data_IF_872600804721
#
_entry.id   IF_872600804721
#
_cell.length_a   1.000
_cell.length_b   1.000
_cell.length_c   1.000
_cell.angle_alpha   90.00
_cell.angle_beta   90.00
_cell.angle_gamma   90.00
#
_symmetry.space_group_name_H-M   'P 1'
#
loop_
_entity.id
_entity.type
_entity.pdbx_description
1 polymer ?
#
# COMPACT_ATOMS: atom_id res chain seq x y z
N UNK A 1 -6.53 -34.40 39.01
CA UNK A 1 -6.99 -35.81 38.41
C UNK A 1 -6.87 -36.05 37.47
N UNK A 2 -5.84 -37.68 37.51
CA UNK A 2 -4.53 -38.06 36.35
C UNK A 2 -5.19 -38.68 35.20
N UNK A 3 -5.63 -37.70 34.69
CA UNK A 3 -6.20 -38.27 33.10
C UNK A 3 -4.77 -38.35 31.72
N UNK A 4 -5.16 -39.25 31.87
CA UNK A 4 -3.80 -39.62 30.25
C UNK A 4 -3.28 -38.81 29.31
N UNK A 5 -2.55 -37.96 29.16
CA UNK A 5 -2.21 -37.57 27.81
C UNK A 5 -2.82 -37.34 26.94
N UNK A 6 -3.20 -36.48 25.93
CA UNK A 6 -4.08 -36.55 24.46
C UNK A 6 -2.54 -36.65 23.94
N UNK A 7 -3.08 -37.80 22.80
CA UNK A 7 -1.96 -38.02 21.56
C UNK A 7 -1.62 -36.57 21.03
N UNK A 8 -0.44 -36.36 20.62
CA UNK A 8 -0.10 -34.90 20.15
C UNK A 8 -1.05 -35.19 18.47
N UNK A 9 -1.39 -36.13 17.61
CA UNK A 9 -2.25 -35.90 16.71
C UNK A 9 -3.71 -35.25 17.38
N UNK A 10 -4.08 -36.15 17.95
CA UNK A 10 -5.38 -35.29 19.08
C UNK A 10 -5.33 -34.03 19.30
N UNK A 11 -4.04 -33.42 20.11
CA UNK A 11 -4.24 -32.03 20.49
C UNK A 11 -3.79 -31.27 19.07
N UNK A 12 -3.26 -32.20 18.18
CA UNK A 12 -3.21 -30.81 16.76
C UNK A 12 -4.42 -30.53 16.07
N UNK A 13 -5.59 -31.64 16.16
CA UNK A 13 -6.84 -31.95 15.25
C UNK A 13 -7.63 -30.71 16.49
N UNK A 14 -7.83 -30.98 17.96
CA UNK A 14 -8.37 -29.87 18.64
C UNK A 14 -8.14 -28.61 18.14
N UNK A 15 -6.74 -28.35 18.75
CA UNK A 15 -6.15 -27.01 18.47
C UNK A 15 -6.85 -26.33 16.93
N UNK A 16 -7.26 -26.42 15.70
CA UNK A 16 -7.56 -26.51 14.91
C UNK A 16 -9.18 -26.46 14.66
N UNK A 17 -10.25 -26.84 15.32
CA UNK A 17 -11.25 -27.16 15.35
C UNK A 17 -12.63 -27.00 16.70
N UNK A 18 -11.50 -26.79 17.87
CA UNK A 18 -11.91 -26.48 18.91
C UNK A 18 -13.48 -27.72 19.39
N UNK A 19 -13.18 -29.01 18.82
CA UNK A 19 -14.03 -29.75 19.15
C UNK A 19 -14.09 -30.70 20.36
N UNK A 20 -13.43 -30.02 21.63
CA UNK A 20 -13.74 -31.24 22.75
C UNK A 20 -13.48 -30.26 23.69
N UNK A 21 -14.64 -30.13 24.60
CA UNK A 21 -14.28 -29.44 25.77
C UNK A 21 -13.50 -30.14 26.52
N UNK A 22 -13.42 -31.33 26.80
CA UNK A 22 -12.46 -32.42 27.88
C UNK A 22 -11.07 -31.65 27.65
N UNK A 23 -10.62 -31.76 26.30
CA UNK A 23 -9.41 -31.51 26.27
C UNK A 23 -9.27 -30.24 26.50
N UNK A 24 -10.03 -29.14 26.58
CA UNK A 24 -9.88 -27.87 27.04
C UNK A 24 -9.71 -27.83 28.21
N UNK A 25 -10.36 -28.83 29.14
CA UNK A 25 -10.16 -28.16 30.37
C UNK A 25 -8.72 -29.12 31.13
N UNK A 26 -8.58 -30.11 30.26
CA UNK A 26 -6.62 -30.61 30.26
C UNK A 26 -6.17 -29.66 29.69
N UNK A 27 -6.11 -29.08 29.01
CA UNK A 27 -4.50 -28.40 28.34
C UNK A 27 -4.72 -26.54 29.22
N UNK A 28 -5.65 -26.03 30.05
CA UNK A 28 -5.57 -25.04 30.73
C UNK A 28 -4.96 -25.64 32.02
N UNK A 29 -4.61 -27.06 32.75
CA UNK A 29 -4.55 -27.69 33.52
C UNK A 29 -2.96 -27.99 33.60
N UNK A 30 -2.87 -28.27 32.42
CA UNK A 30 -1.39 -29.29 31.74
C UNK A 30 -0.22 -28.60 31.07
N UNK A 31 0.48 -27.89 32.12
CA UNK A 31 1.63 -27.17 31.02
C UNK A 31 2.27 -27.68 30.50
N UNK A 32 2.47 -29.26 29.85
CA UNK A 32 3.06 -29.67 29.44
C UNK A 32 1.93 -29.97 27.74
N UNK A 33 0.51 -30.05 27.92
CA UNK A 33 -0.29 -30.18 26.82
C UNK A 33 -0.82 -28.62 25.72
N UNK A 34 -0.28 -27.63 27.16
CA UNK A 34 -0.47 -26.69 26.44
C UNK A 34 1.02 -25.99 25.61
N UNK A 35 2.00 -26.56 26.11
CA UNK A 35 3.10 -26.41 25.28
C UNK A 35 3.75 -27.62 24.20
N UNK A 36 2.80 -27.66 23.22
CA UNK A 36 2.62 -29.35 22.33
C UNK A 36 1.80 -28.06 21.72
N UNK A 37 0.20 -27.80 22.45
CA UNK A 37 -0.60 -26.85 20.86
C UNK A 37 0.31 -25.53 20.43
N UNK A 38 0.97 -24.73 21.96
CA UNK A 38 2.03 -23.37 21.63
C UNK A 38 2.86 -23.58 20.23
N UNK A 39 3.64 -24.92 20.81
CA UNK A 39 4.32 -25.28 19.37
C UNK A 39 3.80 -25.26 18.08
N UNK A 40 2.24 -25.58 18.11
CA UNK A 40 1.90 -25.89 16.43
C UNK A 40 1.15 -25.09 16.21
N UNK A 41 1.91 -24.42 15.23
CA UNK A 41 1.87 -23.43 14.60
C UNK A 41 0.51 -23.68 13.73
N UNK A 42 -0.39 -22.85 13.78
CA UNK A 42 -1.73 -22.80 12.34
C UNK A 42 -1.14 -22.66 11.40
N UNK A 43 -0.80 -24.05 11.08
CA UNK A 43 -0.44 -23.65 9.59
C UNK A 43 -1.35 -23.00 8.63
N UNK A 44 -2.41 -22.82 8.79
CA UNK A 44 -3.46 -21.65 7.95
C UNK A 44 -2.52 -20.24 8.47
N UNK A 45 -2.06 -19.29 9.36
CA UNK A 45 -1.15 -18.29 9.43
C UNK A 45 -0.01 -17.87 8.19
N UNK A 46 0.68 -19.03 7.76
CA UNK A 46 1.79 -18.98 7.29
C UNK A 46 0.82 -19.08 5.49
N UNK A 47 -0.01 -19.91 5.38
CA UNK A 47 -1.30 -19.79 3.62
C UNK A 47 -1.76 -18.12 4.09
N UNK A 48 -2.31 -17.97 5.03
CA UNK A 48 -3.16 -16.70 4.77
C UNK A 48 -2.62 -15.12 4.75
N UNK A 49 -0.79 -15.16 5.04
CA UNK A 49 0.61 -14.25 4.89
C UNK A 49 0.59 -14.24 3.62
N UNK A 50 0.89 -15.84 3.11
CA UNK A 50 1.62 -15.51 1.69
C UNK A 50 0.34 -15.24 1.20
N UNK A 51 -0.79 -15.83 1.22
CA UNK A 51 -1.96 -15.13 0.14
C UNK A 51 -2.41 -13.50 0.26
N UNK A 52 -2.08 -12.81 1.24
CA UNK A 52 -2.10 -11.58 1.12
C UNK A 52 -1.40 -11.02 0.67
N UNK A 53 -0.05 -11.50 0.84
CA UNK A 53 1.36 -10.82 0.33
C UNK A 53 1.18 -10.92 -1.29
N UNK A 54 0.49 -11.69 -1.72
CA UNK A 54 0.00 -11.96 -3.42
C UNK A 54 -0.83 -10.87 -4.11
N UNK A 55 -1.53 -10.51 -2.72
CA UNK A 55 -3.25 -9.73 -3.18
C UNK A 55 -2.91 -8.49 -2.96
N UNK A 56 -1.91 -8.03 -2.13
CA UNK A 56 -1.47 -6.84 -1.77
C UNK A 56 0.16 -6.48 -2.46
N UNK A 57 0.47 -7.57 -3.09
CA UNK A 57 1.65 -6.89 -3.98
C UNK A 57 1.41 -6.20 -5.12
N UNK A 58 2.09 -4.85 -5.37
CA UNK A 58 1.74 -4.02 -6.33
C UNK A 58 1.82 -4.82 -7.80
N UNK A 59 1.08 -4.20 -8.37
CA UNK A 59 1.02 -5.04 -9.78
C UNK A 59 2.36 -4.04 -10.94
N UNK A 60 3.23 -4.92 -11.24
CA UNK A 60 4.53 -5.24 -12.48
C UNK A 60 3.87 -3.62 -13.07
N UNK A 61 2.80 -3.22 -13.54
CA UNK A 61 2.69 -2.73 -14.40
C UNK A 61 2.57 -0.82 -13.73
N UNK A 62 2.90 -0.60 -12.42
CA UNK A 62 2.53 0.22 -11.42
C UNK A 62 3.77 1.33 -11.70
N UNK A 63 5.03 1.40 -11.83
CA UNK A 63 6.23 1.47 -11.77
C UNK A 63 5.85 2.49 -13.58
N UNK A 64 5.55 1.09 -14.34
CA UNK A 64 5.69 2.10 -15.71
C UNK A 64 4.04 3.31 -15.91
N UNK A 65 2.65 2.57 -15.45
CA UNK A 65 1.65 3.73 -15.51
C UNK A 65 2.48 5.37 -14.50
N UNK A 66 3.12 4.77 -13.73
CA UNK A 66 3.13 6.22 -12.74
C UNK A 66 4.37 7.25 -13.18
N UNK A 67 5.23 6.21 -14.04
CA UNK A 67 6.28 7.54 -15.28
C UNK A 67 5.45 8.27 -16.29
N UNK A 68 4.87 7.54 -17.00
CA UNK A 68 4.04 7.62 -18.21
C UNK A 68 2.66 8.81 -17.61
N UNK A 69 2.27 8.52 -16.64
CA UNK A 69 1.54 9.95 -15.91
C UNK A 69 2.45 11.19 -15.73
N UNK A 70 3.82 10.76 -15.12
CA UNK A 70 4.97 11.87 -14.89
C UNK A 70 4.79 12.44 -16.05
N UNK A 71 5.41 12.11 -17.08
CA UNK A 71 5.41 12.16 -18.54
C UNK A 71 4.53 13.08 -19.02
N UNK A 72 3.20 12.67 -18.90
CA UNK A 72 2.20 12.97 -19.34
C UNK A 72 1.58 14.37 -18.62
N UNK A 73 2.01 14.42 -17.61
CA UNK A 73 1.99 16.03 -16.68
C UNK A 73 2.70 16.60 -17.07
N UNK A 74 3.92 16.35 -17.18
CA UNK A 74 5.14 17.05 -17.33
C UNK A 74 5.00 17.93 -18.99
N UNK A 75 4.53 17.41 -19.87
CA UNK A 75 4.30 17.72 -21.06
C UNK A 75 2.94 18.56 -21.36
N UNK A 76 1.87 18.37 -20.22
CA UNK A 76 0.82 19.80 -20.23
C UNK A 76 1.31 20.75 -19.80
N UNK A 77 2.16 20.82 -18.39
CA UNK A 77 2.62 21.46 -18.24
C UNK A 77 3.44 22.89 -19.52
N UNK A 78 4.34 22.53 -19.74
CA UNK A 78 5.41 22.52 -20.62
C UNK A 78 4.56 23.20 -21.80
N UNK A 79 3.41 22.44 -22.30
CA UNK A 79 2.12 23.41 -23.33
C UNK A 79 1.57 24.67 -22.75
N UNK A 80 0.97 24.00 -21.70
CA UNK A 80 0.90 25.70 -21.02
C UNK A 80 1.35 26.66 -20.90
N UNK A 81 2.38 26.50 -20.44
CA UNK A 81 4.16 27.29 -20.55
C UNK A 81 3.80 28.66 -21.96
N UNK A 82 3.86 27.41 -22.71
CA UNK A 82 4.41 27.89 -24.48
C UNK A 82 3.17 28.72 -24.70
N UNK A 83 1.75 28.34 -24.34
CA UNK A 83 0.72 29.06 -25.31
C UNK A 83 0.21 30.09 -24.27
N UNK A 84 0.79 30.01 -22.54
CA UNK A 84 0.80 31.69 -21.98
C UNK A 84 2.15 32.76 -22.29
N UNK A 85 3.13 32.27 -22.67
CA UNK A 85 3.85 33.16 -23.38
C UNK A 85 3.48 33.25 -24.69
N UNK A 86 2.87 32.91 -25.64
CA UNK A 86 2.21 33.30 -26.82
C UNK A 86 1.15 34.03 -26.83
N UNK A 87 0.37 33.92 -25.63
CA UNK A 87 -0.72 35.19 -25.48
C UNK A 87 -0.05 36.51 -24.68
N UNK A 88 0.96 36.20 -24.23
CA UNK A 88 1.40 37.67 -23.36
C UNK A 88 2.06 38.20 -24.68
N UNK A 89 2.92 37.09 -25.66
CA UNK A 89 3.51 39.05 -27.03
C UNK A 89 2.45 39.97 -27.24
N UNK A 90 1.01 39.59 -27.87
CA UNK A 90 0.57 41.35 -28.64
C UNK A 90 0.39 42.38 -27.38
N UNK A 91 0.57 41.47 -26.21
CA UNK A 91 0.05 42.54 -24.94
C UNK A 91 1.38 43.33 -24.66
N UNK A 92 2.79 42.54 -24.63
CA UNK A 92 3.99 42.96 -24.47
C UNK A 92 4.61 43.61 -25.80
N UNK A 93 3.88 43.70 -27.04
CA UNK A 93 4.06 44.42 -27.98
C UNK A 93 3.31 45.79 -27.80
N UNK A 94 1.67 45.39 -27.87
CA UNK A 94 1.16 46.57 -27.39
C UNK A 94 1.93 47.67 -26.44
N UNK A 95 2.02 47.12 -25.04
CA UNK A 95 3.18 48.16 -23.85
C UNK A 95 4.12 48.73 -25.12
N UNK A 96 5.09 47.82 -25.39
CA UNK A 96 6.43 48.70 -26.58
C UNK A 96 6.24 49.60 -27.37
N UNK A 97 4.89 49.59 -28.08
CA UNK A 97 4.28 50.40 -29.07
C UNK A 97 3.89 51.99 -28.22
N UNK A 98 2.93 51.71 -27.12
CA UNK A 98 2.23 52.62 -26.42
C UNK A 98 3.39 53.24 -25.62
N UNK A 99 4.76 52.39 -25.36
CA UNK A 99 5.94 52.87 -24.18
C UNK A 99 6.86 54.01 -24.92
N UNK A 100 6.85 54.40 -25.76
CA UNK A 100 7.64 55.11 -27.31
C UNK A 100 6.86 56.30 -27.37
N UNK A 101 5.64 57.16 -27.17
CA UNK A 101 4.88 57.89 -27.45
C UNK A 101 5.37 59.26 -26.26
N UNK A 102 5.76 59.02 -25.08
CA UNK A 102 5.79 59.30 -23.58
C UNK A 102 6.93 60.34 -23.28
N UNK A 103 8.14 59.88 -24.01
CA UNK A 103 9.18 59.94 -22.92
C UNK A 103 10.44 61.67 -23.43
N UNK A 104 9.75 62.70 -24.83
CA UNK A 104 10.53 63.44 -25.35
C UNK A 104 9.44 64.69 -25.06
N UNK A 105 8.81 65.12 -23.96
CA UNK A 105 8.56 65.91 -23.46
C UNK A 105 9.53 66.71 -22.22
N UNK A 106 10.65 67.19 -21.71
CA UNK A 106 11.06 68.63 -20.85
C UNK A 106 12.65 68.82 -21.73
N UNK A 107 12.36 70.19 -22.19
CA UNK A 107 13.48 70.97 -22.36
C UNK A 107 12.77 72.57 -22.66
#
# INVERSE_FOLDING_TARGET
MLWPHPSRRRLTRWARLLDDARIQVHVEQCERCLAVVEKTEPAEEVALGTLLRTFLSAPDSLEQELVERAETARARRASLEILGGLAALPWETLRLMIGDEGSDEHD
#
